data_IF_898595878570
#
_entry.id   IF_898595878570
#
_cell.length_a   1.000
_cell.length_b   1.000
_cell.length_c   1.000
_cell.angle_alpha   90.00
_cell.angle_beta   90.00
_cell.angle_gamma   90.00
#
_symmetry.space_group_name_H-M   'P 1'
#
loop_
_entity.id
_entity.type
_entity.pdbx_description
1 polymer ?
#
# COMPACT_ATOMS: atom_id res chain seq x y z
N UNK A 1 1.35 -15.74 66.61
CA UNK A 1 -0.26 -14.90 65.98
C UNK A 1 -0.02 -15.06 64.89
N UNK A 2 -0.37 -15.64 63.76
CA UNK A 2 0.14 -15.43 62.46
C UNK A 2 -0.36 -14.50 61.45
N UNK A 3 0.47 -13.95 60.41
CA UNK A 3 -0.10 -13.08 59.61
C UNK A 3 0.40 -13.65 57.96
N UNK A 4 -0.35 -14.72 57.72
CA UNK A 4 -0.07 -15.20 55.79
C UNK A 4 -0.61 -13.99 55.45
N UNK A 5 0.52 -13.62 54.67
CA UNK A 5 -0.01 -12.79 53.07
C UNK A 5 0.18 -13.38 52.07
N UNK A 6 -1.14 -13.98 51.50
CA UNK A 6 -1.77 -14.19 50.21
C UNK A 6 -0.99 -13.52 49.40
N UNK A 7 -0.15 -13.78 48.77
CA UNK A 7 -0.03 -12.51 47.13
C UNK A 7 -0.73 -13.33 46.36
N UNK A 8 -1.84 -12.80 45.73
CA UNK A 8 -2.56 -13.20 44.42
C UNK A 8 -1.78 -12.63 43.46
N UNK A 9 -0.59 -13.52 42.60
CA UNK A 9 -0.28 -12.97 41.31
C UNK A 9 -1.43 -12.89 40.08
N UNK A 10 -1.78 -11.91 39.54
CA UNK A 10 -2.45 -11.67 38.60
C UNK A 10 -1.93 -11.59 37.01
N UNK A 11 -1.56 -12.99 36.68
CA UNK A 11 -0.83 -13.28 35.14
C UNK A 11 -1.77 -12.34 34.22
N UNK A 12 -1.60 -11.45 33.99
CA UNK A 12 -2.31 -11.04 32.67
C UNK A 12 -1.42 -11.35 31.44
N UNK A 13 -2.50 -12.46 31.01
CA UNK A 13 -2.25 -12.73 29.58
C UNK A 13 -2.13 -11.76 28.53
N UNK A 14 -0.96 -11.32 28.11
CA UNK A 14 -1.11 -10.70 27.41
C UNK A 14 -1.42 -11.17 25.57
N UNK A 15 -2.70 -10.68 25.09
CA UNK A 15 -2.71 -11.26 23.83
C UNK A 15 -2.46 -10.49 22.87
N UNK A 16 -1.27 -10.62 22.48
CA UNK A 16 -0.61 -10.12 20.88
C UNK A 16 -1.82 -9.96 19.86
N UNK A 17 -1.81 -8.98 19.45
CA UNK A 17 -3.18 -9.07 18.22
C UNK A 17 -2.32 -8.35 17.07
N UNK A 18 -1.83 -9.37 16.62
CA UNK A 18 -1.38 -8.98 14.88
C UNK A 18 -1.94 -8.04 14.19
N UNK A 19 -1.39 -6.79 14.65
CA UNK A 19 -1.90 -5.46 14.06
C UNK A 19 -1.30 -5.50 12.46
N UNK A 20 -2.06 -5.85 11.73
CA UNK A 20 -2.16 -5.58 9.99
C UNK A 20 -1.83 -3.74 10.22
N UNK A 21 -1.08 -3.44 10.49
CA UNK A 21 -0.52 -1.95 9.90
C UNK A 21 -0.91 -1.96 8.69
N UNK A 22 -1.54 -1.20 8.53
CA UNK A 22 -1.99 -0.04 7.23
C UNK A 22 -0.98 0.54 7.42
N UNK A 23 0.10 0.13 7.00
CA UNK A 23 1.09 0.70 6.12
C UNK A 23 1.15 1.78 5.06
N UNK A 24 -0.23 2.75 5.49
CA UNK A 24 -0.03 4.30 4.60
C UNK A 24 0.90 5.03 4.44
N UNK A 25 1.23 4.82 2.48
CA UNK A 25 2.31 5.87 2.82
C UNK A 25 2.51 6.95 2.32
N UNK A 26 2.84 8.08 1.75
CA UNK A 26 2.46 8.65 0.44
C UNK A 26 4.44 9.22 0.26
N UNK A 27 4.67 9.53 -1.50
CA UNK A 27 5.49 9.98 -1.86
C UNK A 27 5.48 11.13 -2.87
N UNK A 28 6.20 12.25 -2.74
CA UNK A 28 6.12 12.90 -4.32
C UNK A 28 7.70 13.33 -4.54
N UNK A 29 8.04 13.72 -5.90
CA UNK A 29 8.79 13.58 -6.11
C UNK A 29 8.93 14.36 -7.53
N UNK A 30 9.98 15.12 -8.05
CA UNK A 30 10.35 15.78 -9.20
C UNK A 30 11.58 15.36 -9.74
N UNK A 31 11.83 15.90 -11.18
CA UNK A 31 12.53 15.44 -11.82
C UNK A 31 12.84 16.23 -13.37
N UNK A 32 13.74 17.23 -12.97
CA UNK A 32 14.36 18.41 -13.94
C UNK A 32 15.17 17.63 -15.49
N UNK A 33 14.40 18.18 -16.47
CA UNK A 33 15.24 17.53 -17.82
C UNK A 33 15.21 18.58 -18.38
N UNK A 34 16.20 18.67 -19.33
CA UNK A 34 16.00 20.12 -20.46
C UNK A 34 14.87 20.32 -21.38
N UNK A 35 13.95 19.39 -21.07
CA UNK A 35 12.48 19.44 -21.64
C UNK A 35 11.72 20.12 -20.56
N UNK A 36 11.95 20.39 -19.39
CA UNK A 36 11.05 21.18 -18.50
C UNK A 36 11.23 20.15 -17.13
N UNK A 37 10.19 20.45 -16.34
CA UNK A 37 10.35 19.67 -14.86
C UNK A 37 8.78 18.39 -14.89
N UNK A 38 9.24 17.89 -14.33
CA UNK A 38 8.27 16.69 -14.35
C UNK A 38 8.04 16.49 -13.05
N UNK A 39 6.84 16.21 -12.05
CA UNK A 39 6.23 16.13 -10.99
C UNK A 39 5.50 14.52 -10.59
N UNK A 40 5.79 13.99 -9.91
CA UNK A 40 5.19 12.77 -9.35
C UNK A 40 4.52 12.85 -7.78
N UNK A 41 3.41 12.14 -7.63
CA UNK A 41 3.45 12.03 -6.62
C UNK A 41 2.40 10.50 -6.59
N UNK A 42 2.38 9.68 -5.06
CA UNK A 42 1.76 8.48 -5.39
C UNK A 42 1.68 8.00 -3.91
N UNK A 43 0.41 7.54 -3.48
CA UNK A 43 0.16 7.12 -2.19
C UNK A 43 -0.40 5.67 -2.40
N UNK A 44 0.03 4.80 -1.03
CA UNK A 44 -0.82 3.21 -0.84
C UNK A 44 -0.62 2.77 0.55
N UNK A 45 -0.94 1.68 0.21
CA UNK A 45 -1.08 1.04 2.02
C UNK A 45 -1.53 -0.48 1.80
N UNK A 46 -1.32 -1.24 2.85
CA UNK A 46 -1.69 -2.59 2.56
C UNK A 46 -2.06 -2.72 4.24
N UNK A 47 -3.66 -3.79 3.78
CA UNK A 47 -4.01 -4.38 5.12
C UNK A 47 -4.65 -5.86 4.53
N UNK A 48 -4.57 -6.53 5.20
CA UNK A 48 -5.47 -7.65 5.40
C UNK A 48 -5.03 -8.25 4.41
N UNK A 49 -3.94 -8.38 3.84
CA UNK A 49 -3.43 -9.37 2.33
C UNK A 49 -3.30 -8.60 0.83
N UNK A 50 -4.12 -7.25 1.51
CA UNK A 50 -4.75 -6.57 -0.04
C UNK A 50 -3.15 -5.08 0.11
N UNK A 51 -2.54 -4.88 -0.88
CA UNK A 51 -1.69 -4.09 -1.03
C UNK A 51 -2.34 -2.87 -1.88
N UNK A 52 -2.71 -1.94 -2.07
CA UNK A 52 -3.46 -0.61 -3.33
C UNK A 52 -2.82 0.37 -3.12
N UNK A 53 -2.02 0.84 -4.28
CA UNK A 53 -1.33 1.87 -4.77
C UNK A 53 -2.52 3.29 -5.57
N UNK A 54 -1.67 4.57 -5.72
CA UNK A 54 -2.65 5.25 -6.50
C UNK A 54 -1.50 6.46 -6.58
N UNK A 55 -0.98 7.12 -8.06
CA UNK A 55 -0.03 8.05 -8.46
C UNK A 55 -0.50 8.46 -9.81
N UNK A 56 0.10 10.03 -9.27
CA UNK A 56 0.11 11.07 -10.75
C UNK A 56 1.18 11.46 -11.04
N UNK A 57 1.74 11.06 -12.33
CA UNK A 57 2.78 11.90 -12.88
C UNK A 57 2.40 12.80 -13.96
N UNK A 58 2.80 14.52 -13.75
CA UNK A 58 2.59 15.37 -14.33
C UNK A 58 3.70 16.08 -15.47
N UNK A 59 3.59 16.09 -16.47
CA UNK A 59 4.81 16.86 -17.35
C UNK A 59 4.94 17.73 -17.49
N UNK A 60 5.46 18.84 -18.08
CA UNK A 60 6.17 20.40 -18.17
C UNK A 60 5.10 20.72 -18.70
N UNK A 61 4.34 20.38 -20.12
CA UNK A 61 3.44 20.67 -20.44
C UNK A 61 1.94 20.65 -19.79
N UNK A 62 1.79 20.16 -18.66
CA UNK A 62 0.23 20.21 -17.83
C UNK A 62 -0.34 18.73 -17.98
N UNK A 63 0.05 17.48 -19.30
CA UNK A 63 -0.26 16.71 -19.08
C UNK A 63 -0.11 15.36 -17.95
N UNK A 64 -0.76 15.18 -17.90
CA UNK A 64 -0.70 14.07 -17.04
C UNK A 64 -1.68 12.33 -17.07
N UNK A 65 -0.57 11.67 -15.85
CA UNK A 65 -0.93 10.33 -16.41
C UNK A 65 -1.09 9.64 -14.55
N UNK A 66 -2.27 9.37 -14.99
CA UNK A 66 -2.69 8.64 -13.39
C UNK A 66 -2.99 7.10 -13.24
N UNK A 67 -2.30 6.31 -12.51
CA UNK A 67 -2.49 4.75 -12.50
C UNK A 67 -2.72 4.63 -10.76
N UNK A 68 -3.84 4.29 -10.99
CA UNK A 68 -4.35 3.06 -9.59
C UNK A 68 -4.09 1.61 -9.68
N UNK A 69 -4.17 1.10 -8.51
CA UNK A 69 -4.28 -0.66 -9.05
C UNK A 69 -3.81 -1.41 -7.35
N UNK A 70 -4.38 -2.44 -7.18
CA UNK A 70 -4.46 -3.54 -5.52
C UNK A 70 -3.69 -4.63 -6.12
N UNK A 71 -3.50 -5.17 -4.84
CA UNK A 71 -2.48 -6.36 -5.31
C UNK A 71 -3.24 -6.91 -3.59
N UNK A 72 -3.63 -8.31 -3.84
CA UNK A 72 -3.88 -9.24 -2.93
C UNK A 72 -3.39 -10.55 -2.75
N UNK A 73 -2.90 -11.19 -1.80
CA UNK A 73 -2.37 -12.44 -1.71
C UNK A 73 -3.69 -12.90 -1.23
N UNK A 74 -3.73 -14.34 -2.46
CA UNK A 74 -4.89 -14.94 -2.45
C UNK A 74 -4.52 -16.88 -2.14
N UNK A 75 -3.20 -17.20 -1.97
CA UNK A 75 -2.52 -18.15 -1.41
C UNK A 75 -1.05 -17.76 -1.07
N UNK A 76 -0.64 -18.32 -0.15
CA UNK A 76 0.65 -18.87 -0.09
C UNK A 76 1.82 -18.61 -1.72
N UNK A 77 2.18 -17.82 -1.65
CA UNK A 77 3.27 -17.54 -3.14
C UNK A 77 2.31 -16.75 -4.21
N UNK A 78 1.44 -16.67 -4.04
CA UNK A 78 -0.16 -16.64 -5.21
C UNK A 78 -0.90 -15.37 -5.12
N UNK A 79 -0.34 -14.21 -5.99
CA UNK A 79 -1.03 -12.97 -5.60
C UNK A 79 -2.14 -12.22 -7.09
N UNK A 80 -3.44 -12.34 -6.76
CA UNK A 80 -4.40 -11.60 -7.94
C UNK A 80 -3.58 -9.80 -7.98
N UNK A 81 -3.79 -9.36 -9.11
CA UNK A 81 -3.42 -7.70 -9.14
C UNK A 81 -4.07 -7.28 -10.25
N UNK A 82 -4.92 -5.97 -9.64
CA UNK A 82 -5.33 -5.43 -11.13
C UNK A 82 -4.82 -4.14 -11.33
N UNK A 83 -4.73 -3.27 -11.99
CA UNK A 83 -4.30 -1.83 -12.35
C UNK A 83 -4.65 -1.50 -13.45
N UNK A 84 -5.50 -0.17 -13.12
CA UNK A 84 -5.75 1.16 -14.57
C UNK A 84 -4.62 2.02 -14.66
N UNK A 85 -4.52 2.28 -15.94
CA UNK A 85 -4.03 3.38 -16.26
C UNK A 85 -4.67 4.52 -16.91
N UNK A 86 -4.77 5.56 -16.78
CA UNK A 86 -5.58 6.66 -17.39
C UNK A 86 -4.37 8.18 -17.82
N UNK A 87 -4.34 8.06 -19.22
CA UNK A 87 -3.58 8.98 -20.27
C UNK A 87 -3.99 10.52 -20.00
N UNK A 88 -2.71 11.33 -20.38
CA UNK A 88 -3.48 13.00 -20.23
C UNK A 88 -4.92 13.06 -21.00
N UNK A 89 -4.86 12.64 -21.78
CA UNK A 89 -6.70 12.36 -23.38
C UNK A 89 -7.61 11.59 -22.77
N UNK A 90 -7.59 11.31 -21.11
CA UNK A 90 -8.63 10.46 -20.51
C UNK A 90 -8.84 9.04 -20.88
N UNK A 91 -7.94 8.16 -21.95
CA UNK A 91 -7.88 7.49 -22.17
C UNK A 91 -7.23 6.11 -21.13
N UNK A 92 -8.09 5.35 -20.88
CA UNK A 92 -7.75 4.60 -20.25
C UNK A 92 -7.03 2.96 -20.38
N UNK A 93 -6.56 2.48 -20.12
CA UNK A 93 -5.79 0.80 -19.96
C UNK A 93 -6.11 0.14 -18.79
N UNK A 94 -6.60 -1.01 -18.42
CA UNK A 94 -7.07 -1.74 -17.20
C UNK A 94 -6.54 -3.27 -18.20
N UNK A 95 -5.50 -3.55 -16.85
CA UNK A 95 -5.14 -5.23 -16.57
C UNK A 95 -5.21 -5.48 -15.30
N UNK A 96 -5.53 -7.11 -15.46
CA UNK A 96 -5.43 -7.72 -14.56
C UNK A 96 -5.33 -8.87 -14.59
N UNK A 97 -4.40 -9.88 -13.62
CA UNK A 97 -4.10 -11.30 -13.74
C UNK A 97 -3.33 -11.84 -12.29
N UNK A 98 -3.08 -12.97 -12.05
CA UNK A 98 -2.36 -13.65 -11.13
C UNK A 98 -1.11 -14.11 -11.69
N UNK A 99 -0.25 -13.65 -10.77
CA UNK A 99 1.34 -14.46 -10.56
C UNK A 99 1.13 -15.08 -9.11
N UNK A 100 2.09 -16.25 -9.73
CA UNK A 100 2.15 -17.21 -8.46
C UNK A 100 4.20 -17.64 -8.41
N UNK A 101 4.75 -17.33 -7.06
CA UNK A 101 5.67 -17.98 -7.14
C UNK A 101 5.68 -19.42 -6.66
N UNK A 102 6.59 -20.16 -7.67
CA UNK A 102 6.95 -21.77 -7.16
C UNK A 102 7.95 -21.52 -6.22
#
# INVERSE_FOLDING_TARGET
MNRTVLALSLTAVVSIAAVTEAAAWTRTGSTTTPRGTYSSAAAGGCAGGTCSRSAVATGPYGGSVARSGSVTRTAPGTYNYSRTTTGPYGNSVSRSGTVSRY
#
